data_IF_871627922361
#
_entry.id   IF_871627922361
#
_cell.length_a   1.000
_cell.length_b   1.000
_cell.length_c   1.000
_cell.angle_alpha   90.00
_cell.angle_beta   90.00
_cell.angle_gamma   90.00
#
_symmetry.space_group_name_H-M   'P 1'
#
loop_
_entity.id
_entity.type
_entity.pdbx_description
1 polymer ?
#
# COMPACT_ATOMS: atom_id res chain seq x y z
N UNK A 1 9.75 0.00 7.40
CA UNK A 1 9.33 -0.59 6.38
C UNK A 1 9.47 -2.08 6.33
N UNK A 2 8.16 -2.59 6.03
CA UNK A 2 8.12 -4.34 5.63
C UNK A 2 9.52 -4.92 4.97
N UNK A 3 9.87 -6.34 5.11
CA UNK A 3 11.07 -6.39 4.19
C UNK A 3 10.29 -6.25 2.87
N UNK A 4 9.34 -6.82 2.32
CA UNK A 4 9.10 -7.03 0.97
C UNK A 4 8.92 -5.97 0.54
N UNK A 5 8.38 -4.86 1.22
CA UNK A 5 8.10 -3.57 0.55
C UNK A 5 9.79 -3.00 0.01
N UNK A 6 10.72 -3.46 1.18
CA UNK A 6 12.12 -3.41 1.06
C UNK A 6 13.00 -3.93 -0.01
N UNK A 7 12.64 -5.27 -0.27
CA UNK A 7 13.03 -5.88 -1.69
C UNK A 7 13.11 -5.00 -2.69
N UNK A 8 11.51 -4.77 -2.66
CA UNK A 8 10.87 -4.09 -4.18
C UNK A 8 11.52 -2.88 -4.46
N UNK A 9 11.90 -1.74 -3.28
CA UNK A 9 12.22 -0.71 -3.46
C UNK A 9 13.82 -0.87 -3.86
N UNK A 10 14.63 -1.85 -3.30
CA UNK A 10 15.79 -1.90 -4.11
C UNK A 10 16.23 -2.64 -5.13
N UNK A 11 15.15 -3.77 -5.83
CA UNK A 11 15.29 -3.95 -6.90
C UNK A 11 14.80 -2.93 -7.80
N UNK A 12 13.67 -2.31 -7.40
CA UNK A 12 13.18 -0.93 -8.48
C UNK A 12 14.31 0.46 -8.43
N UNK A 13 15.04 0.39 -7.46
CA UNK A 13 15.80 1.61 -7.89
C UNK A 13 16.93 1.26 -8.66
N UNK A 14 17.57 -0.07 -7.81
CA UNK A 14 18.70 -0.50 -9.18
C UNK A 14 18.06 -0.51 -10.09
N UNK A 15 16.79 -1.41 -10.96
CA UNK A 15 16.31 -1.28 -12.38
C UNK A 15 16.71 0.41 -13.03
N UNK A 16 16.41 1.55 -12.45
CA UNK A 16 16.07 2.62 -12.85
C UNK A 16 17.58 2.86 -12.71
N UNK A 17 18.73 2.84 -12.09
CA UNK A 17 20.12 3.44 -11.62
C UNK A 17 20.28 4.16 -11.02
N UNK A 18 19.12 4.23 -10.04
CA UNK A 18 18.79 5.46 -8.53
C UNK A 18 20.12 4.75 -7.65
N UNK A 19 20.73 6.05 -7.04
CA UNK A 19 21.41 5.18 -5.54
C UNK A 19 20.19 5.00 -4.65
N UNK A 20 20.86 3.82 -4.14
CA UNK A 20 20.27 3.43 -2.74
C UNK A 20 20.61 4.14 -1.53
N UNK A 21 19.40 4.10 -0.94
CA UNK A 21 19.92 5.41 0.52
C UNK A 21 20.91 4.66 1.51
N UNK A 22 22.07 5.67 1.77
CA UNK A 22 23.36 4.38 2.56
C UNK A 22 24.31 3.97 1.49
N UNK A 23 24.02 3.63 0.11
CA UNK A 23 24.81 3.12 -1.02
C UNK A 23 24.83 2.30 -1.02
N UNK A 24 25.66 1.45 -1.84
CA UNK A 24 26.42 -0.34 -2.16
C UNK A 24 27.60 0.26 -2.09
N UNK A 25 28.48 -1.02 -1.91
CA UNK A 25 29.79 -1.18 -1.54
C UNK A 25 30.24 -1.88 -2.42
N UNK A 26 31.38 -1.46 -3.45
CA UNK A 26 31.76 -1.96 -4.61
C UNK A 26 30.76 -2.05 -5.88
N UNK A 27 29.44 -1.02 -5.96
CA UNK A 27 28.57 -0.93 -6.74
C UNK A 27 28.71 -0.82 -8.17
N UNK A 28 29.69 0.13 -8.44
CA UNK A 28 30.48 -0.02 -9.94
C UNK A 28 31.29 -1.75 -10.37
N UNK A 29 31.35 -2.41 -9.52
CA UNK A 29 31.81 -3.50 -9.87
C UNK A 29 30.73 -4.45 -10.14
N UNK A 30 29.52 -4.42 -9.20
CA UNK A 30 28.69 -5.05 -8.87
C UNK A 30 27.33 -4.78 -10.84
N UNK A 31 27.67 -3.74 -11.39
CA UNK A 31 26.95 -3.50 -12.35
C UNK A 31 27.56 -3.86 -13.38
N UNK A 32 28.95 -3.80 -13.29
CA UNK A 32 29.24 -4.90 -14.26
C UNK A 32 29.07 -6.33 -14.51
N UNK A 33 28.67 -6.79 -13.20
CA UNK A 33 28.40 -8.64 -13.45
C UNK A 33 26.84 -8.12 -14.72
N UNK A 34 26.33 -7.20 -14.86
CA UNK A 34 25.27 -7.31 -15.76
C UNK A 34 24.19 -8.55 -15.62
N UNK A 35 23.78 -8.53 -14.01
CA UNK A 35 22.70 -8.99 -13.70
C UNK A 35 21.14 -8.26 -14.20
N UNK A 36 21.06 -9.42 -15.26
CA UNK A 36 19.74 -9.38 -15.95
C UNK A 36 18.22 -10.27 -15.61
N UNK A 37 18.13 -11.11 -14.49
CA UNK A 37 17.68 -11.22 -14.00
C UNK A 37 17.06 -12.44 -14.45
N UNK A 38 18.24 -13.19 -15.48
CA UNK A 38 18.47 -14.52 -15.52
C UNK A 38 18.69 -15.39 -14.95
N UNK A 39 18.81 -16.92 -15.10
CA UNK A 39 19.72 -18.02 -14.05
C UNK A 39 21.07 -18.16 -13.86
N UNK A 40 21.06 -17.53 -15.23
CA UNK A 40 23.21 -17.41 -15.10
C UNK A 40 23.50 -16.06 -14.46
N UNK A 41 22.60 -15.43 -13.92
CA UNK A 41 23.32 -14.30 -13.49
C UNK A 41 23.47 -14.44 -11.89
N UNK A 42 22.70 -15.51 -11.31
CA UNK A 42 23.43 -16.32 -10.36
C UNK A 42 24.91 -16.89 -10.26
N UNK A 43 24.97 -16.99 -11.14
CA UNK A 43 26.70 -17.49 -11.62
C UNK A 43 27.40 -16.68 -11.77
N UNK A 44 27.61 -15.23 -11.91
CA UNK A 44 27.66 -14.46 -12.08
C UNK A 44 27.59 -13.12 -10.74
N UNK A 45 27.18 -13.31 -9.92
CA UNK A 45 27.18 -13.31 -8.15
C UNK A 45 27.90 -14.41 -7.46
N UNK A 46 27.78 -15.62 -8.02
CA UNK A 46 28.72 -16.75 -7.14
C UNK A 46 30.65 -15.95 -7.46
N UNK A 47 30.72 -15.77 -8.65
CA UNK A 47 31.83 -15.12 -9.23
C UNK A 47 32.20 -13.63 -8.53
N UNK A 48 31.57 -12.46 -8.47
CA UNK A 48 31.61 -11.33 -8.44
C UNK A 48 32.53 -11.63 -6.56
N UNK A 49 31.35 -12.92 -5.86
CA UNK A 49 31.77 -12.75 -4.06
C UNK A 49 33.09 -13.64 -4.43
N UNK A 50 33.21 -14.95 -5.03
CA UNK A 50 34.60 -15.00 -4.95
C UNK A 50 35.77 -14.01 -5.23
N UNK A 51 35.48 -13.11 -6.35
CA UNK A 51 35.93 -11.83 -6.37
C UNK A 51 36.40 -11.06 -5.74
N UNK A 52 35.70 -10.82 -4.54
CA UNK A 52 35.33 -9.69 -3.48
C UNK A 52 35.88 -10.46 -1.71
N UNK A 53 36.38 -11.77 -1.67
CA UNK A 53 36.70 -12.70 -0.79
C UNK A 53 37.85 -12.26 -0.26
N UNK A 54 39.32 -11.79 -1.04
CA UNK A 54 40.48 -11.75 -0.85
C UNK A 54 40.25 -10.30 -0.40
N UNK A 55 39.60 -9.30 -0.45
CA UNK A 55 39.85 -7.94 0.09
C UNK A 55 39.02 -8.00 1.11
N UNK A 56 37.97 -8.64 1.54
CA UNK A 56 37.17 -8.20 2.97
C UNK A 56 38.27 -8.78 4.09
N UNK A 57 38.48 -9.99 4.03
CA UNK A 57 39.07 -10.84 5.30
C UNK A 57 38.29 -11.46 6.19
N UNK A 58 38.22 -12.07 6.77
CA UNK A 58 37.40 -13.23 7.49
C UNK A 58 36.44 -12.60 8.70
N UNK A 59 36.74 -11.23 9.29
CA UNK A 59 35.88 -10.57 9.84
C UNK A 59 34.53 -10.29 9.47
N UNK A 60 33.72 -10.95 9.26
CA UNK A 60 32.13 -10.79 9.03
C UNK A 60 31.60 -10.16 9.60
N UNK A 61 31.05 -9.68 11.21
CA UNK A 61 30.97 -9.01 12.08
C UNK A 61 31.37 -7.22 11.88
N UNK A 62 32.79 -7.17 11.66
CA UNK A 62 33.72 -5.72 10.95
C UNK A 62 32.56 -5.65 9.64
N UNK A 63 32.61 -6.29 8.92
CA UNK A 63 32.20 -6.41 7.49
C UNK A 63 30.39 -5.76 7.55
N UNK A 64 29.65 -5.93 8.59
CA UNK A 64 28.53 -5.10 8.68
C UNK A 64 28.64 -4.09 9.23
N UNK A 65 29.69 -3.67 9.67
CA UNK A 65 29.38 -2.45 10.55
C UNK A 65 29.19 -1.19 10.01
N UNK A 66 28.75 -1.58 8.69
CA UNK A 66 28.73 -0.13 7.94
C UNK A 66 27.41 -0.15 6.64
N UNK A 67 26.75 0.27 6.71
CA UNK A 67 25.19 0.10 5.54
C UNK A 67 25.46 0.16 4.55
N UNK A 68 26.55 0.29 3.87
CA UNK A 68 26.97 0.13 2.54
C UNK A 68 27.42 -1.56 2.03
N UNK A 69 28.07 -1.84 3.03
CA UNK A 69 27.91 -3.28 2.92
C UNK A 69 26.85 -4.17 3.56
N UNK A 70 25.76 -3.56 4.49
CA UNK A 70 24.27 -4.25 4.66
C UNK A 70 23.67 -4.41 3.33
N UNK A 71 23.72 -3.14 2.61
CA UNK A 71 22.88 -2.78 1.12
C UNK A 71 23.36 -3.70 -0.07
N UNK A 72 24.29 -4.17 0.42
CA UNK A 72 25.08 -5.34 -0.43
C UNK A 72 24.83 -6.23 -0.60
N UNK A 73 24.86 -7.18 0.82
CA UNK A 73 23.99 -8.47 0.92
C UNK A 73 22.30 -8.43 0.90
N UNK A 74 22.14 -7.46 1.33
CA UNK A 74 20.42 -7.56 1.11
C UNK A 74 19.97 -7.33 -0.51
N UNK A 75 20.78 -6.49 -1.37
CA UNK A 75 20.33 -6.15 -2.54
C UNK A 75 20.49 -7.96 -3.22
N UNK A 76 21.82 -7.78 -3.21
CA UNK A 76 21.86 -9.56 -3.48
C UNK A 76 21.01 -10.15 -3.13
N UNK A 77 20.58 -10.73 -1.83
CA UNK A 77 19.59 -11.66 -1.45
C UNK A 77 18.47 -11.70 -2.07
N UNK A 78 17.61 -10.21 -1.72
CA UNK A 78 16.17 -10.03 -2.96
C UNK A 78 16.74 -10.01 -4.44
N UNK A 79 17.94 -9.86 -5.09
CA UNK A 79 17.83 -9.99 -6.35
C UNK A 79 17.83 -11.62 -6.56
N UNK A 80 18.40 -12.68 -6.25
CA UNK A 80 18.65 -14.13 -6.18
C UNK A 80 17.15 -14.65 -5.78
N UNK A 81 15.98 -13.50 -4.61
CA UNK A 81 14.50 -14.02 -4.54
C UNK A 81 13.97 -13.56 -5.83
N UNK A 82 14.00 -12.21 -6.82
CA UNK A 82 13.48 -11.93 -7.76
C UNK A 82 13.70 -13.09 -8.76
N UNK A 83 14.63 -13.60 -9.00
CA UNK A 83 15.05 -14.96 -10.00
C UNK A 83 14.50 -15.76 -9.47
N UNK A 84 14.66 -16.37 -8.29
CA UNK A 84 13.39 -17.44 -7.84
C UNK A 84 12.22 -17.08 -8.59
N UNK A 85 11.65 -16.18 -8.22
CA UNK A 85 10.19 -15.75 -8.04
C UNK A 85 10.06 -15.77 -9.89
N UNK A 86 10.51 -15.16 -10.40
CA UNK A 86 10.30 -15.36 -11.62
C UNK A 86 10.57 -16.57 -12.40
N UNK A 87 11.51 -17.81 -11.90
CA UNK A 87 11.40 -19.18 -12.64
C UNK A 87 10.28 -19.76 -11.99
N UNK A 88 9.96 -19.33 -10.44
CA UNK A 88 8.66 -20.10 -10.41
C UNK A 88 7.15 -19.74 -10.68
N UNK A 89 7.41 -18.27 -11.65
CA UNK A 89 6.77 -17.12 -11.90
C UNK A 89 5.06 -17.10 -11.08
N UNK A 90 5.35 -16.97 -9.53
CA UNK A 90 4.71 -16.91 -8.77
C UNK A 90 5.42 -15.56 -7.93
N UNK A 91 4.57 -14.98 -7.37
CA UNK A 91 5.06 -13.88 -5.92
C UNK A 91 5.83 -14.46 -5.40
N UNK A 92 6.97 -13.36 -4.59
CA UNK A 92 7.40 -14.61 -3.16
C UNK A 92 7.10 -13.08 -2.21
N UNK A 93 6.97 -14.01 -0.97
CA UNK A 93 7.00 -13.19 -0.03
C UNK A 93 7.80 -13.02 0.83
N UNK A 94 8.70 -12.04 1.26
CA UNK A 94 9.84 -12.16 2.49
C UNK A 94 8.84 -11.90 3.94
N UNK A 95 9.49 -12.81 4.55
CA UNK A 95 9.53 -13.06 5.36
C UNK A 95 10.49 -12.51 6.48
N UNK A 96 10.79 -11.95 8.10
CA UNK A 96 11.59 -12.01 9.25
C UNK A 96 11.37 -12.97 9.69
N UNK A 97 12.65 -13.62 10.14
CA UNK A 97 12.65 -14.86 11.01
C UNK A 97 11.56 -15.24 12.38
N UNK A 98 11.17 -14.22 13.05
CA UNK A 98 9.96 -14.03 13.79
C UNK A 98 8.66 -14.71 13.23
N UNK A 99 8.13 -14.41 11.76
CA UNK A 99 7.37 -14.47 10.90
C UNK A 99 7.65 -15.88 10.51
N UNK A 100 8.73 -16.09 9.87
CA UNK A 100 8.89 -17.71 9.56
C UNK A 100 8.61 -18.48 11.02
N UNK A 101 9.52 -17.93 11.89
CA UNK A 101 9.06 -19.28 13.25
C UNK A 101 7.26 -19.43 13.56
N UNK A 102 6.19 -18.38 13.37
CA UNK A 102 5.17 -18.54 13.59
C UNK A 102 4.38 -19.56 12.53
N UNK A 103 5.33 -19.57 11.49
CA UNK A 103 4.52 -20.45 10.46
C UNK A 103 5.25 -21.97 10.25
N UNK A 104 6.73 -22.13 10.78
CA UNK A 104 7.22 -23.01 10.77
C UNK A 104 8.07 -23.29 12.43
N UNK A 105 7.61 -23.55 13.34
CA UNK A 105 8.45 -23.76 14.52
C UNK A 105 9.53 -24.72 14.57
N UNK A 106 9.67 -25.24 14.14
CA UNK A 106 10.66 -26.27 14.15
C UNK A 106 11.74 -26.15 12.76
N UNK A 107 11.83 -25.04 12.26
CA UNK A 107 13.08 -23.98 11.83
C UNK A 107 13.85 -23.58 12.65
N UNK A 108 14.07 -23.67 14.37
CA UNK A 108 14.74 -22.91 15.14
C UNK A 108 16.45 -23.69 15.23
N UNK A 109 16.43 -24.81 14.59
CA UNK A 109 17.48 -25.21 14.20
C UNK A 109 18.68 -24.43 13.08
N UNK A 110 17.86 -23.90 12.09
CA UNK A 110 19.17 -22.83 11.46
C UNK A 110 19.39 -21.50 12.28
N UNK A 111 18.80 -21.01 13.99
CA UNK A 111 19.55 -19.97 14.33
C UNK A 111 18.76 -18.41 13.93
N UNK A 112 18.86 -17.76 15.07
CA UNK A 112 18.48 -16.13 14.25
C UNK A 112 20.01 -15.88 14.53
N UNK A 113 19.88 -15.01 13.07
CA UNK A 113 21.25 -14.01 12.65
C UNK A 113 20.62 -13.25 11.57
N UNK A 114 21.81 -12.26 11.26
CA UNK A 114 21.72 -11.91 9.84
C UNK A 114 21.48 -12.27 8.72
N UNK A 115 22.20 -13.77 8.86
CA UNK A 115 21.65 -14.81 7.63
C UNK A 115 19.99 -15.12 7.37
N UNK A 116 19.62 -14.92 8.44
CA UNK A 116 18.01 -15.17 8.90
C UNK A 116 17.46 -14.05 8.77
N UNK A 117 17.92 -13.08 8.44
CA UNK A 117 16.81 -11.65 8.63
C UNK A 117 16.25 -11.19 7.34
N UNK A 118 16.16 -12.35 6.26
CA UNK A 118 15.30 -11.91 4.74
C UNK A 118 14.88 -13.54 4.34
N UNK A 119 14.32 -13.78 4.60
CA UNK A 119 13.48 -15.43 4.30
C UNK A 119 12.07 -15.27 3.10
N UNK A 120 13.07 -16.36 2.32
CA UNK A 120 11.86 -15.95 1.04
C UNK A 120 11.15 -17.27 1.57
N UNK A 121 9.29 -16.87 0.85
CA UNK A 121 8.59 -17.97 1.06
C UNK A 121 8.16 -17.98 0.22
N UNK A 122 7.23 -19.38 -0.57
CA UNK A 122 6.74 -19.92 -1.39
C UNK A 122 7.72 -19.99 -2.55
N UNK A 123 7.94 -21.03 -3.28
CA UNK A 123 7.48 -22.57 -3.43
C UNK A 123 8.31 -22.82 -1.71
N UNK A 124 8.32 -22.89 -0.45
CA UNK A 124 9.25 -23.23 0.06
C UNK A 124 10.17 -22.06 1.38
N UNK A 125 10.86 -22.80 1.37
CA UNK A 125 11.81 -21.21 2.46
C UNK A 125 13.15 -21.68 2.14
N UNK A 126 13.59 -20.57 1.70
CA UNK A 126 15.21 -20.42 1.47
C UNK A 126 15.29 -19.22 2.47
N UNK A 127 16.89 -19.05 2.81
CA UNK A 127 17.93 -17.93 3.14
C UNK A 127 18.60 -17.66 2.27
N UNK A 128 18.64 -16.61 1.61
CA UNK A 128 19.53 -16.22 0.38
C UNK A 128 20.91 -15.71 1.09
N UNK A 129 20.57 -14.99 2.73
CA UNK A 129 21.25 -14.55 3.21
C UNK A 129 22.66 -15.64 3.69
N UNK A 130 21.99 -16.90 3.60
CA UNK A 130 22.84 -18.02 4.50
C UNK A 130 23.74 -18.44 3.53
N UNK A 131 23.51 -18.93 1.93
CA UNK A 131 24.20 -19.10 1.03
C UNK A 131 25.49 -18.11 0.69
N UNK A 132 24.95 -16.49 0.87
CA UNK A 132 25.93 -15.57 0.41
C UNK A 132 27.05 -15.22 1.58
N UNK A 133 26.25 -15.40 2.73
CA UNK A 133 27.31 -14.75 3.51
C UNK A 133 27.95 -15.94 4.02
N UNK A 134 27.81 -17.22 3.81
CA UNK A 134 28.92 -18.45 3.97
C UNK A 134 29.46 -18.50 2.66
N UNK A 135 29.25 -18.52 1.68
CA UNK A 135 30.50 -18.50 0.25
C UNK A 135 31.41 -17.24 0.51
N UNK A 136 31.06 -15.78 0.96
CA UNK A 136 32.11 -14.78 1.31
C UNK A 136 32.65 -15.07 2.52
N UNK A 137 32.61 -15.81 3.72
CA UNK A 137 33.20 -15.99 4.76
C UNK A 137 33.78 -17.15 5.44
N UNK A 138 32.97 -18.06 5.39
CA UNK A 138 32.99 -19.42 5.59
C UNK A 138 34.55 -19.82 5.25
N UNK A 139 34.99 -20.63 5.73
CA UNK A 139 36.70 -20.94 5.44
C UNK A 139 36.85 -22.17 4.17
N UNK A 140 35.88 -22.35 4.04
CA UNK A 140 35.88 -23.97 2.93
C UNK A 140 34.60 -23.07 1.58
N UNK A 141 35.20 -22.78 0.81
CA UNK A 141 34.26 -22.17 -0.34
C UNK A 141 33.65 -23.74 -1.10
N UNK A 142 32.10 -23.92 -0.45
CA UNK A 142 31.56 -25.25 -0.93
C UNK A 142 30.35 -24.37 -0.97
N UNK A 143 29.87 -23.49 -0.91
CA UNK A 143 28.82 -22.76 -1.08
C UNK A 143 28.50 -22.04 -2.26
N UNK A 144 27.63 -22.60 -3.64
CA UNK A 144 26.90 -21.94 -4.44
C UNK A 144 26.15 -20.79 -4.06
N UNK A 145 26.06 -19.89 -4.25
CA UNK A 145 24.41 -19.24 -4.72
C UNK A 145 23.54 -19.70 -5.75
N UNK A 146 23.86 -19.83 -6.57
CA UNK A 146 23.57 -20.72 -7.89
C UNK A 146 22.70 -21.90 -7.70
N UNK A 147 23.58 -22.69 -6.93
CA UNK A 147 22.96 -23.93 -6.38
C UNK A 147 22.04 -24.04 -4.87
N UNK A 148 22.60 -22.97 -4.51
CA UNK A 148 21.05 -22.88 -3.00
C UNK A 148 19.82 -22.30 -3.34
N UNK A 149 19.98 -21.85 -4.64
CA UNK A 149 19.12 -20.78 -5.53
C UNK A 149 17.92 -21.82 -6.01
N UNK A 150 18.37 -23.37 -6.35
CA UNK A 150 18.03 -23.93 -6.87
C UNK A 150 17.37 -25.23 -6.30
N UNK A 151 17.53 -25.05 -4.83
CA UNK A 151 17.38 -26.72 -4.00
C UNK A 151 15.89 -25.65 -3.64
N UNK A 152 14.65 -27.07 -3.75
CA UNK A 152 13.51 -26.59 -3.67
C UNK A 152 12.50 -26.64 -5.33
N UNK A 153 13.22 -26.19 -6.01
CA UNK A 153 12.99 -25.60 -7.43
C UNK A 153 12.47 -26.80 -8.04
N UNK A 154 13.21 -28.04 -7.88
CA UNK A 154 12.71 -29.20 -8.95
C UNK A 154 11.68 -29.29 -10.09
N UNK A 155 10.59 -28.53 -9.31
CA UNK A 155 9.37 -29.14 -9.82
C UNK A 155 8.99 -27.91 -11.33
N UNK A 156 9.72 -26.72 -11.32
CA UNK A 156 9.66 -25.13 -11.80
C UNK A 156 10.74 -25.75 -13.73
N UNK A 157 10.30 -25.69 -14.36
CA UNK A 157 10.81 -25.96 -16.06
C UNK A 157 11.80 -24.60 -15.88
N UNK A 158 12.91 -24.93 -15.55
CA UNK A 158 14.30 -24.26 -15.62
C UNK A 158 14.83 -23.62 -16.85
N UNK A 159 14.29 -22.17 -17.15
CA UNK A 159 14.58 -21.36 -18.56
C UNK A 159 16.02 -22.18 -18.47
N UNK A 160 16.38 -21.47 -20.69
CA UNK A 160 17.89 -21.57 -20.50
C UNK A 160 18.34 -20.70 -20.12
N UNK A 161 19.48 -20.70 -19.29
CA UNK A 161 20.73 -20.26 -18.18
C UNK A 161 20.86 -18.45 -18.65
N UNK A 162 21.03 -18.48 -19.84
CA UNK A 162 21.19 -17.32 -20.42
C UNK A 162 19.83 -16.43 -20.88
N UNK A 163 18.67 -17.08 -20.55
CA UNK A 163 17.52 -15.80 -20.88
C UNK A 163 17.19 -15.23 -20.11
N UNK A 164 16.95 -13.84 -20.38
CA UNK A 164 16.29 -12.94 -19.15
C UNK A 164 14.68 -13.33 -18.52
N UNK A 165 14.32 -13.60 -17.18
CA UNK A 165 13.48 -14.37 -17.06
C UNK A 165 12.38 -12.72 -16.94
N UNK A 166 10.90 -12.97 -17.32
CA UNK A 166 10.18 -11.97 -17.30
C UNK A 166 9.87 -12.08 -15.82
N UNK A 167 9.66 -10.42 -15.67
CA UNK A 167 9.06 -9.97 -14.03
C UNK A 167 7.79 -10.75 -13.66
N UNK A 168 7.86 -11.29 -12.48
CA UNK A 168 6.31 -11.77 -12.08
C UNK A 168 5.47 -10.89 -11.73
N UNK A 169 4.13 -10.93 -12.83
CA UNK A 169 2.97 -10.21 -12.06
C UNK A 169 2.29 -11.42 -10.95
N UNK A 170 2.07 -10.47 -9.80
CA UNK A 170 1.34 -11.17 -8.56
C UNK A 170 0.15 -11.95 -9.23
N UNK A 171 -0.19 -12.89 -8.53
CA UNK A 171 -1.96 -13.39 -8.61
C UNK A 171 -2.54 -12.04 -8.19
N UNK A 172 -3.15 -11.90 -9.25
CA UNK A 172 -4.53 -11.32 -8.92
C UNK A 172 -5.82 -11.72 -8.29
N UNK A 173 -6.05 -11.11 -7.21
CA UNK A 173 -7.03 -10.60 -6.18
C UNK A 173 -8.02 -12.26 -6.78
N UNK A 174 -8.60 -11.55 -7.66
CA UNK A 174 -9.34 -12.72 -8.41
C UNK A 174 -8.69 -13.33 -9.51
N UNK A 175 -8.05 -14.70 -9.70
CA UNK A 175 -7.41 -15.19 -10.54
C UNK A 175 -8.51 -15.84 -11.40
N UNK A 176 -8.41 -15.38 -12.73
CA UNK A 176 -9.01 -15.38 -13.82
C UNK A 176 -9.84 -14.05 -14.13
N UNK A 177 -9.77 -13.02 -13.69
CA UNK A 177 -10.43 -12.22 -13.41
C UNK A 177 -11.72 -11.60 -14.58
N UNK A 178 -11.32 -12.03 -16.07
CA UNK A 178 -12.06 -11.77 -17.17
C UNK A 178 -13.36 -12.95 -17.01
N UNK A 179 -12.74 -14.32 -17.07
CA UNK A 179 -14.05 -15.32 -16.71
C UNK A 179 -14.41 -15.68 -15.42
N UNK A 180 -14.25 -14.75 -14.01
CA UNK A 180 -14.89 -14.72 -13.27
C UNK A 180 -15.93 -13.36 -13.55
N UNK A 181 -15.71 -12.51 -13.75
CA UNK A 181 -16.81 -11.53 -14.22
C UNK A 181 -17.82 -12.21 -15.41
N UNK A 182 -17.55 -12.48 -16.31
CA UNK A 182 -18.48 -13.44 -16.86
C UNK A 182 -19.42 -14.16 -16.35
N UNK A 183 -18.66 -14.83 -15.40
CA UNK A 183 -20.04 -15.45 -14.03
C UNK A 183 -20.51 -14.91 -13.50
N UNK A 184 -20.78 -13.65 -13.34
CA UNK A 184 -21.52 -13.02 -12.66
C UNK A 184 -23.14 -12.82 -13.35
N UNK A 185 -24.40 -12.52 -12.39
CA UNK A 185 -25.35 -12.86 -12.82
C UNK A 185 -25.72 -10.87 -13.78
N UNK A 186 -26.24 -11.39 -14.55
CA UNK A 186 -26.59 -10.32 -15.54
C UNK A 186 -26.76 -9.12 -14.81
N UNK A 187 -27.61 -8.96 -13.63
CA UNK A 187 -27.66 -7.68 -12.88
C UNK A 187 -26.90 -7.18 -12.49
N UNK A 188 -25.66 -7.99 -11.70
CA UNK A 188 -24.07 -7.74 -11.50
C UNK A 188 -23.52 -6.75 -12.43
N UNK A 189 -23.17 -7.69 -13.49
CA UNK A 189 -22.85 -7.64 -14.62
C UNK A 189 -23.00 -5.77 -15.54
N UNK A 190 -24.52 -5.71 -15.34
CA UNK A 190 -25.05 -4.61 -15.83
C UNK A 190 -25.15 -3.15 -15.29
N UNK A 191 -24.81 -3.34 -14.06
CA UNK A 191 -24.54 -2.24 -12.84
C UNK A 191 -23.40 -1.76 -12.88
N UNK A 192 -22.41 -2.31 -13.56
CA UNK A 192 -21.30 -1.95 -13.68
C UNK A 192 -20.90 -1.28 -15.27
N UNK A 193 -21.43 -1.92 -16.15
CA UNK A 193 -21.73 -1.10 -18.05
C UNK A 193 -22.53 0.12 -18.21
N UNK A 194 -23.92 0.30 -17.49
CA UNK A 194 -24.95 1.00 -18.38
C UNK A 194 -25.57 1.87 -17.10
N UNK A 195 -25.99 1.14 -15.64
CA UNK A 195 -27.15 1.93 -15.27
C UNK A 195 -26.46 3.01 -14.18
N UNK A 196 -25.60 3.26 -13.93
CA UNK A 196 -24.94 3.87 -12.90
C UNK A 196 -24.08 5.28 -13.04
N UNK A 197 -24.04 5.49 -14.15
CA UNK A 197 -23.18 6.57 -14.69
C UNK A 197 -24.31 8.43 -14.30
N UNK A 198 -23.48 8.66 -13.44
CA UNK A 198 -23.92 10.47 -13.44
C UNK A 198 -24.17 11.03 -14.93
N UNK A 199 -24.91 11.78 -15.17
CA UNK A 199 -25.29 12.56 -16.46
C UNK A 199 -23.89 13.85 -16.65
N UNK A 200 -23.69 14.17 -15.66
CA UNK A 200 -22.23 15.30 -15.22
C UNK A 200 -21.02 14.56 -15.31
N UNK A 201 -20.93 13.14 -15.51
CA UNK A 201 -19.55 12.39 -15.76
C UNK A 201 -19.49 12.60 -17.54
N UNK A 202 -20.45 13.11 -18.55
CA UNK A 202 -20.04 12.99 -20.12
C UNK A 202 -19.29 14.20 -20.47
N UNK A 203 -19.10 14.72 -19.28
CA UNK A 203 -18.61 16.50 -19.50
C UNK A 203 -17.51 16.19 -18.18
N UNK A 204 -17.34 15.21 -17.87
CA UNK A 204 -15.76 15.32 -16.74
C UNK A 204 -15.08 14.73 -17.17
N UNK A 205 -13.84 14.80 -16.85
CA UNK A 205 -12.37 14.04 -17.94
C UNK A 205 -12.56 12.42 -17.26
N UNK A 206 -13.65 12.13 -16.18
CA UNK A 206 -13.85 10.92 -15.96
C UNK A 206 -14.57 9.60 -16.75
N UNK A 207 -15.04 10.51 -17.78
CA UNK A 207 -16.04 10.15 -18.88
C UNK A 207 -14.86 8.63 -19.05
N UNK A 208 -13.71 9.36 -19.35
CA UNK A 208 -12.69 8.07 -19.84
C UNK A 208 -12.97 6.38 -19.33
N UNK A 209 -13.13 6.34 -17.88
CA UNK A 209 -13.76 5.32 -17.08
C UNK A 209 -14.86 4.45 -17.81
N UNK A 210 -15.94 5.32 -18.27
CA UNK A 210 -17.32 4.59 -18.91
C UNK A 210 -16.54 3.95 -19.83
N UNK A 211 -15.72 4.58 -20.70
CA UNK A 211 -15.60 4.55 -22.01
C UNK A 211 -14.49 3.11 -21.90
N UNK A 212 -13.70 3.17 -21.01
CA UNK A 212 -12.55 1.82 -20.97
C UNK A 212 -12.92 1.00 -20.36
N UNK A 213 -14.77 0.94 -19.38
CA UNK A 213 -15.03 -0.06 -18.34
C UNK A 213 -15.15 -1.58 -19.66
N UNK A 214 -15.58 -1.56 -20.92
CA UNK A 214 -15.90 -2.96 -21.49
C UNK A 214 -14.17 -3.55 -21.20
N UNK A 215 -12.93 -2.58 -21.38
CA UNK A 215 -11.87 -3.42 -22.07
C UNK A 215 -11.65 -3.49 -20.48
N UNK A 216 -11.69 -2.51 -19.39
CA UNK A 216 -11.25 -3.48 -17.84
C UNK A 216 -11.94 -4.77 -17.20
N UNK A 217 -13.08 -4.61 -17.81
CA UNK A 217 -13.51 -5.83 -17.41
C UNK A 217 -13.08 -6.99 -18.54
N UNK A 218 -12.67 -7.01 -19.56
CA UNK A 218 -12.44 -8.45 -20.48
C UNK A 218 -10.90 -8.64 -19.98
N UNK A 219 -9.52 -7.45 -20.22
CA UNK A 219 -8.35 -7.31 -20.17
C UNK A 219 -7.69 -6.81 -18.79
N UNK A 220 -8.44 -6.70 -17.85
CA UNK A 220 -8.14 -5.91 -16.54
C UNK A 220 -7.94 -7.64 -15.50
N UNK A 221 -6.83 -6.91 -14.44
CA UNK A 221 -6.45 -8.07 -12.64
C UNK A 221 -7.40 -7.28 -11.93
N UNK A 222 -6.85 -8.06 -10.70
CA UNK A 222 -7.76 -6.91 -9.52
C UNK A 222 -6.23 -7.05 -8.28
N UNK A 223 -5.93 -6.09 -8.35
CA UNK A 223 -4.85 -5.19 -7.50
C UNK A 223 -6.01 -4.76 -6.10
N UNK A 224 -4.61 -5.15 -4.74
CA UNK A 224 -5.22 -4.37 -4.03
C UNK A 224 -5.22 -2.82 -4.10
N UNK A 225 -5.98 -1.91 -3.74
CA UNK A 225 -5.59 -0.18 -3.80
C UNK A 225 -6.30 0.39 -2.50
N UNK A 226 -5.34 1.33 -2.23
CA UNK A 226 -6.20 2.43 -0.74
C UNK A 226 -6.66 3.53 -1.52
N UNK A 227 -7.50 4.06 -1.07
CA UNK A 227 -8.17 5.36 -0.90
C UNK A 227 -7.12 6.33 -0.57
N UNK A 228 -7.07 7.02 -0.75
CA UNK A 228 -6.32 8.48 -0.58
C UNK A 228 -7.38 9.66 -0.08
N UNK A 229 -7.94 9.94 -0.87
CA UNK A 229 -8.84 10.76 -0.78
C UNK A 229 -10.11 10.07 -1.24
N UNK A 230 -11.53 10.19 -0.43
CA UNK A 230 -13.04 10.50 -0.91
C UNK A 230 -13.63 11.14 -0.73
N UNK A 231 -14.60 11.68 -1.71
CA UNK A 231 -15.62 12.47 -0.70
C UNK A 231 -16.96 11.85 0.22
N UNK A 232 -17.15 12.95 1.53
CA UNK A 232 -17.62 12.53 2.58
C UNK A 232 -19.21 11.03 2.29
N UNK A 233 -19.52 11.71 0.96
CA UNK A 233 -21.04 11.40 1.06
C UNK A 233 -21.12 9.93 0.24
N UNK A 234 -19.66 9.51 0.43
CA UNK A 234 -19.50 7.57 0.44
C UNK A 234 -19.52 7.14 1.33
N UNK A 235 -19.14 7.54 2.26
CA UNK A 235 -19.63 7.30 4.22
C UNK A 235 -20.77 7.44 4.32
N UNK A 236 -21.58 7.83 3.93
CA UNK A 236 -22.75 8.44 4.47
C UNK A 236 -24.08 7.38 4.07
N UNK A 237 -23.94 6.69 3.30
CA UNK A 237 -24.95 5.71 2.89
C UNK A 237 -26.38 5.71 1.95
N UNK A 238 -26.43 7.43 1.84
CA UNK A 238 -27.34 7.68 0.61
C UNK A 238 -26.90 6.79 -0.65
N UNK A 239 -27.96 7.58 -1.61
CA UNK A 239 -28.24 7.05 -2.82
C UNK A 239 -27.20 7.85 -3.69
N UNK A 240 -26.30 7.27 -5.13
CA UNK A 240 -25.81 7.88 -5.63
C UNK A 240 -24.04 7.64 -5.52
N UNK A 241 -23.08 8.20 -6.43
CA UNK A 241 -21.91 7.37 -6.16
C UNK A 241 -20.80 8.77 -6.29
N UNK A 242 -19.54 8.91 -5.89
CA UNK A 242 -18.66 10.14 -6.46
C UNK A 242 -17.16 10.10 -6.77
N UNK A 243 -16.07 11.07 -7.29
CA UNK A 243 -15.00 10.40 -7.00
C UNK A 243 -14.26 10.26 -5.82
N UNK A 244 -13.42 9.54 -6.17
CA UNK A 244 -12.04 9.46 -5.11
C UNK A 244 -10.50 9.21 -5.97
N UNK A 245 -9.76 9.55 -5.00
CA UNK A 245 -8.64 9.12 -5.18
C UNK A 245 -7.57 7.90 -4.14
N UNK A 246 -6.87 6.96 -5.66
CA UNK A 246 -6.81 5.99 -5.18
C UNK A 246 -5.26 5.38 -5.13
N UNK A 247 -4.30 5.09 -4.24
CA UNK A 247 -2.97 4.41 -4.75
C UNK A 247 -2.95 3.48 -4.96
N UNK A 248 -2.32 2.32 -5.77
CA UNK A 248 -2.53 1.20 -5.96
C UNK A 248 -0.78 1.13 -6.56
N UNK A 249 -0.39 -0.34 -6.59
CA UNK A 249 0.67 -0.56 -7.32
C UNK A 249 0.14 -2.10 -8.84
N UNK A 250 0.57 -1.22 -9.28
CA UNK A 250 0.03 -2.17 -10.93
C UNK A 250 0.50 -3.54 -10.89
N UNK A 251 1.34 -3.88 -10.25
CA UNK A 251 1.49 -5.48 -10.39
C UNK A 251 1.34 -6.29 -9.12
N UNK A 252 0.87 -5.08 -8.25
CA UNK A 252 -0.27 -6.02 -7.17
C UNK A 252 0.93 -6.81 -6.33
N UNK A 253 1.80 -6.46 -5.85
CA UNK A 253 3.19 -6.99 -4.80
C UNK A 253 3.08 -6.18 -3.81
N UNK A 254 2.76 -5.35 -3.88
CA UNK A 254 3.27 -4.11 -2.55
C UNK A 254 2.46 -5.30 -1.86
N UNK A 255 2.52 -4.65 -0.35
CA UNK A 255 1.53 -5.43 0.90
C UNK A 255 1.02 -4.27 1.07
N UNK A 256 0.15 -4.81 2.02
CA UNK A 256 -1.42 -3.43 1.93
C UNK A 256 -0.61 -2.84 3.30
N UNK A 257 -0.09 -2.63 4.17
CA UNK A 257 0.48 -2.08 5.42
C UNK A 257 1.51 -0.67 4.63
N UNK A 258 2.58 -1.41 3.72
CA UNK A 258 2.95 0.09 3.19
C UNK A 258 2.16 0.44 2.08
N UNK A 259 0.94 -0.38 1.69
CA UNK A 259 0.29 0.70 0.52
C UNK A 259 -0.82 1.39 1.75
N UNK A 260 -0.76 1.49 2.59
CA UNK A 260 -2.02 1.92 3.52
C UNK A 260 -0.59 3.49 4.04
N UNK A 261 0.49 2.86 4.19
CA UNK A 261 1.70 3.89 4.97
C UNK A 261 1.79 5.38 3.95
N UNK A 262 1.72 4.79 2.71
CA UNK A 262 1.92 6.10 1.22
C UNK A 262 0.96 6.11 0.98
N UNK A 263 0.03 5.65 1.50
CA UNK A 263 -1.09 6.45 0.52
C UNK A 263 -1.65 7.99 1.98
N UNK A 264 -1.41 7.47 3.11
CA UNK A 264 -1.55 7.94 4.20
C UNK A 264 -0.31 9.58 4.05
N UNK A 265 0.70 9.25 3.57
CA UNK A 265 1.77 10.11 3.55
C UNK A 265 1.27 11.53 2.25
N UNK A 266 0.50 10.33 0.81
CA UNK A 266 0.21 10.72 -0.15
C UNK A 266 -1.15 11.94 0.57
N UNK A 267 -2.11 12.34 1.18
CA UNK A 267 -3.10 12.83 2.16
C UNK A 267 -2.33 13.67 2.69
N UNK A 268 -1.85 13.52 3.59
CA UNK A 268 -0.65 14.10 4.49
C UNK A 268 -0.16 15.58 3.64
N UNK A 269 -0.13 15.55 2.50
CA UNK A 269 0.47 16.51 1.43
C UNK A 269 -0.36 17.85 1.11
N UNK A 270 -1.61 17.47 1.49
CA UNK A 270 -2.98 18.20 1.43
C UNK A 270 -2.68 19.14 2.16
N UNK A 271 -2.37 20.70 1.39
CA UNK A 271 -2.11 22.14 2.05
C UNK A 271 -0.85 22.59 2.70
N UNK A 272 0.01 21.31 2.34
CA UNK A 272 1.52 21.22 2.88
C UNK A 272 2.40 21.61 1.83
N UNK A 273 3.28 22.10 1.72
CA UNK A 273 4.50 22.93 0.55
C UNK A 273 5.32 21.73 0.13
N UNK A 274 5.98 21.52 -0.50
CA UNK A 274 6.76 20.47 -1.16
C UNK A 274 7.65 20.73 -1.88
N UNK A 275 9.23 20.85 -1.23
CA UNK A 275 10.31 20.92 -2.56
C UNK A 275 10.59 20.16 -3.50
N UNK A 276 9.87 18.91 -3.57
CA UNK A 276 9.36 18.29 -4.94
C UNK A 276 8.48 18.51 -5.69
N UNK A 277 8.48 18.92 -6.92
CA UNK A 277 7.92 19.75 -7.60
C UNK A 277 6.53 18.79 -8.02
N UNK A 278 6.90 17.41 -8.25
CA UNK A 278 6.47 16.15 -8.45
C UNK A 278 4.78 16.00 -7.72
N UNK A 279 5.38 15.81 -6.43
CA UNK A 279 4.77 15.90 -4.96
C UNK A 279 3.82 17.42 -4.75
N UNK A 280 4.51 18.32 -5.27
CA UNK A 280 3.91 20.04 -4.92
C UNK A 280 2.77 19.86 -5.99
N UNK A 281 3.01 19.45 -7.14
CA UNK A 281 1.58 19.24 -8.26
C UNK A 281 0.54 18.10 -7.81
N UNK A 282 0.65 17.16 -6.74
CA UNK A 282 -0.18 16.09 -6.51
C UNK A 282 -0.61 17.09 -5.02
N UNK A 283 0.14 17.39 -4.21
CA UNK A 283 -0.62 18.49 -3.38
C UNK A 283 -1.89 19.23 -4.25
N UNK A 284 -0.99 20.04 -5.03
CA UNK A 284 -2.23 21.01 -5.35
C UNK A 284 -3.42 20.36 -6.21
N UNK A 285 -3.27 19.59 -6.47
CA UNK A 285 -4.30 18.11 -6.92
C UNK A 285 -5.55 18.29 -6.10
N UNK A 286 -5.05 17.47 -4.63
CA UNK A 286 -5.79 17.13 -3.61
C UNK A 286 -5.97 18.15 -3.03
N UNK A 287 -5.69 19.53 -3.46
CA UNK A 287 -6.46 21.00 -2.80
C UNK A 287 -7.45 21.34 -3.78
N UNK A 288 -7.45 21.44 -5.05
CA UNK A 288 -8.30 21.55 -5.89
C UNK A 288 -9.34 20.66 -5.22
N UNK A 289 -9.65 19.73 -5.08
CA UNK A 289 -10.87 18.80 -5.29
C UNK A 289 -12.08 18.31 -5.90
N UNK A 290 -11.30 19.26 -7.05
CA UNK A 290 -12.33 19.14 -8.45
C UNK A 290 -11.38 18.82 -10.11
N UNK A 291 -10.04 18.73 -9.67
CA UNK A 291 -9.29 18.23 -10.52
C UNK A 291 -9.48 16.63 -10.58
N UNK A 292 -8.33 16.37 -11.93
CA UNK A 292 -8.37 14.93 -11.90
C UNK A 292 -7.14 14.58 -12.24
N UNK A 293 -6.59 13.12 -11.75
CA UNK A 293 -5.84 12.83 -12.11
C UNK A 293 -5.26 11.37 -12.69
N UNK A 294 -4.88 10.78 -13.27
CA UNK A 294 -4.60 9.61 -13.90
C UNK A 294 -3.32 9.08 -14.35
N UNK A 295 -3.11 8.17 -13.96
CA UNK A 295 -2.18 7.54 -14.39
C UNK A 295 -0.56 7.91 -13.62
N UNK A 296 -1.22 8.70 -12.29
CA UNK A 296 -0.10 9.99 -11.73
C UNK A 296 1.45 8.87 -10.96
N UNK A 297 2.49 8.96 -11.19
CA UNK A 297 3.66 8.48 -10.59
C UNK A 297 4.29 8.49 -9.10
N UNK A 298 4.16 7.82 -8.41
CA UNK A 298 4.49 8.65 -7.26
C UNK A 298 5.94 8.40 -7.79
N UNK A 299 7.13 10.08 -6.95
CA UNK A 299 8.59 9.79 -7.99
C UNK A 299 9.86 9.17 -7.00
N UNK A 300 10.11 8.65 -7.18
CA UNK A 300 11.42 7.77 -6.62
C UNK A 300 11.98 8.57 -5.57
N UNK A 301 11.59 9.65 -5.25
CA UNK A 301 12.29 10.32 -4.40
C UNK A 301 11.84 10.20 -3.39
N UNK A 302 10.15 9.93 -2.78
CA UNK A 302 9.38 9.79 -2.21
C UNK A 302 9.29 8.10 -2.04
N UNK A 303 9.15 7.54 -2.82
CA UNK A 303 8.92 5.87 -2.70
C UNK A 303 9.90 5.20 -3.92
N UNK A 304 11.18 4.80 -4.08
CA UNK A 304 11.88 4.22 -5.06
C UNK A 304 10.90 2.91 -6.08
N UNK A 305 9.86 2.74 -5.62
CA UNK A 305 8.99 1.46 -6.02
C UNK A 305 8.06 2.47 -6.43
N UNK A 306 7.53 2.19 -7.76
CA UNK A 306 6.80 2.82 -8.97
C UNK A 306 5.10 2.58 -8.82
N UNK A 307 4.70 2.90 -7.77
CA UNK A 307 3.28 3.52 -7.24
C UNK A 307 2.33 4.70 -8.34
N UNK A 308 0.97 3.80 -8.01
CA UNK A 308 0.66 4.60 -9.21
C UNK A 308 -0.56 5.56 -8.26
N UNK A 309 -0.96 6.76 -8.54
CA UNK A 309 -2.15 7.12 -7.92
C UNK A 309 -3.05 7.42 -9.34
N UNK A 310 -4.33 7.63 -8.83
CA UNK A 310 -5.73 7.67 -10.13
C UNK A 310 -6.78 8.17 -9.80
N UNK A 311 -7.84 9.07 -9.75
CA UNK A 311 -9.06 9.74 -9.64
C UNK A 311 -9.96 8.42 -10.50
N UNK A 312 -10.84 7.85 -9.77
CA UNK A 312 -11.11 6.95 -9.69
C UNK A 312 -13.20 7.34 -9.80
N UNK A 313 -13.97 6.94 -9.85
CA UNK A 313 -15.78 6.81 -10.01
C UNK A 313 -15.98 5.54 -9.27
N UNK A 314 -16.41 5.87 -7.80
CA UNK A 314 -17.19 4.61 -7.70
C UNK A 314 -18.95 5.41 -7.24
N UNK A 315 -19.72 4.03 -7.81
CA UNK A 315 -21.55 3.70 -7.63
C UNK A 315 -21.34 3.15 -5.95
N UNK A 316 -22.16 3.74 -4.93
CA UNK A 316 -22.33 3.20 -3.64
C UNK A 316 -22.69 1.99 -4.19
N UNK A 317 -23.62 1.56 -5.26
CA UNK A 317 -23.82 0.05 -5.54
C UNK A 317 -23.33 -0.71 -5.90
N UNK A 318 -22.15 -0.68 -6.40
CA UNK A 318 -20.60 -1.17 -6.06
C UNK A 318 -20.13 -1.70 -4.61
N UNK A 319 -20.54 -0.96 -3.92
CA UNK A 319 -19.92 -1.46 -2.74
C UNK A 319 -20.52 -2.68 -1.58
N UNK A 320 -20.41 -3.17 -0.75
CA UNK A 320 -21.03 -4.02 -0.33
C UNK A 320 -21.75 -3.28 0.98
N UNK A 321 -23.06 -3.13 1.11
CA UNK A 321 -23.69 -2.37 2.01
C UNK A 321 -23.71 -1.07 1.73
N UNK A 322 -23.60 -0.45 0.58
CA UNK A 322 -23.92 1.00 -0.53
C UNK A 322 -22.74 1.71 0.42
N UNK A 323 -21.81 1.76 1.24
CA UNK A 323 -20.80 2.31 2.03
C UNK A 323 -19.39 2.44 2.34
N UNK A 324 -18.59 3.17 1.75
CA UNK A 324 -17.06 2.68 2.01
C UNK A 324 -16.78 2.85 3.14
N UNK A 325 -16.63 2.21 3.91
CA UNK A 325 -16.32 1.24 5.34
C UNK A 325 -14.69 1.50 5.66
N UNK A 326 -13.65 1.14 4.57
CA UNK A 326 -12.22 0.70 4.70
C UNK A 326 -11.92 1.41 3.44
N UNK A 327 -10.62 2.23 3.77
CA UNK A 327 -9.73 2.63 2.34
C UNK A 327 -9.21 1.48 1.73
N UNK A 328 -8.88 0.23 2.04
CA UNK A 328 -8.32 -0.93 1.53
C UNK A 328 -9.42 -1.24 0.60
N UNK A 329 -9.52 -1.54 -0.54
CA UNK A 329 -10.24 -1.53 -1.93
C UNK A 329 -9.60 -2.51 -2.63
N UNK A 330 -10.25 -3.67 -3.39
CA UNK A 330 -10.09 -4.43 -4.70
C UNK A 330 -10.45 -3.49 -6.10
N UNK A 331 -9.36 -2.95 -6.91
CA UNK A 331 -9.25 -2.62 -8.02
C UNK A 331 -9.03 -2.97 -9.33
N UNK A 332 -9.81 -3.05 -10.19
CA UNK A 332 -9.28 -3.47 -11.60
C UNK A 332 -8.62 -2.20 -12.08
N UNK A 333 -7.61 -3.07 -12.92
CA UNK A 333 -6.39 -2.11 -13.58
C UNK A 333 -5.76 -2.66 -14.83
N UNK A 334 -5.75 -2.37 -15.68
CA UNK A 334 -5.32 -3.00 -17.19
C UNK A 334 -4.10 -1.95 -17.77
N UNK A 335 -2.91 -2.41 -18.48
CA UNK A 335 -2.34 -1.93 -19.01
C UNK A 335 -2.21 -1.56 -20.50
N UNK A 336 -3.54 -1.72 -20.80
CA UNK A 336 -4.30 -1.29 -22.13
C UNK A 336 -5.14 -0.05 -22.06
N UNK A 337 -5.45 0.23 -20.90
CA UNK A 337 -5.97 1.82 -20.49
C UNK A 337 -5.11 2.17 -19.02
N UNK A 338 -4.03 2.93 -18.98
CA UNK A 338 -3.40 2.92 -17.69
C UNK A 338 -4.07 3.92 -17.29
N UNK A 339 -4.29 4.40 -16.05
CA UNK A 339 -4.80 5.83 -15.28
C UNK A 339 -6.64 4.98 -15.14
N UNK A 340 -6.90 4.34 -15.75
CA UNK A 340 -8.37 4.09 -15.63
C UNK A 340 -8.60 3.02 -15.02
N UNK A 341 -9.13 3.21 -13.50
CA UNK A 341 -9.23 2.17 -12.24
C UNK A 341 -10.65 2.50 -11.85
N UNK A 342 -11.09 1.20 -11.72
CA UNK A 342 -12.33 1.08 -11.08
C UNK A 342 -12.48 -0.22 -9.93
N UNK A 343 -13.09 0.16 -9.25
CA UNK A 343 -13.60 -0.55 -7.68
C UNK A 343 -13.79 -1.98 -8.53
N UNK A 344 -13.39 -3.02 -8.14
CA UNK A 344 -13.45 -4.58 -8.41
C UNK A 344 -15.03 -4.85 -7.93
N UNK A 345 -15.85 -5.60 -8.99
CA UNK A 345 -17.25 -6.02 -8.49
C UNK A 345 -17.31 -6.96 -7.26
N UNK A 346 -18.08 -6.37 -6.53
CA UNK A 346 -18.36 -7.06 -4.49
C UNK A 346 -18.43 -8.48 -4.79
N UNK A 347 -18.99 -8.44 -5.87
CA UNK A 347 -19.70 -10.36 -6.02
C UNK A 347 -18.43 -10.67 -5.88
N UNK A 348 -17.42 -10.66 -6.30
CA UNK A 348 -15.72 -11.31 -6.76
C UNK A 348 -14.93 -11.37 -5.69
N UNK A 349 -15.04 -10.20 -4.30
CA UNK A 349 -14.31 -9.92 -3.30
C UNK A 349 -14.16 -11.27 -2.65
N UNK A 350 -12.89 -11.56 -1.74
CA UNK A 350 -12.37 -12.43 -1.11
C UNK A 350 -13.66 -12.27 0.31
N UNK A 351 -14.36 -13.70 0.51
CA UNK A 351 -15.89 -13.92 1.31
C UNK A 351 -15.08 -13.11 2.93
N UNK A 352 -14.34 -13.53 3.36
CA UNK A 352 -13.46 -13.41 4.69
C UNK A 352 -13.24 -11.93 4.22
N UNK A 353 -13.01 -11.08 3.53
CA UNK A 353 -12.79 -9.53 3.68
C UNK A 353 -14.34 -9.24 3.13
N UNK A 354 -15.52 -9.49 2.72
CA UNK A 354 -16.70 -8.99 2.45
C UNK A 354 -17.51 -8.76 4.01
N UNK A 355 -17.02 -9.83 4.51
CA UNK A 355 -17.75 -10.77 5.56
C UNK A 355 -17.20 -9.28 6.92
N UNK A 356 -15.92 -9.36 6.83
CA UNK A 356 -15.40 -7.96 7.46
C UNK A 356 -15.79 -6.64 7.55
N UNK A 357 -15.84 -6.69 6.19
CA UNK A 357 -16.41 -4.97 5.35
C UNK A 357 -17.84 -4.63 6.38
N UNK A 358 -18.94 -5.82 5.77
CA UNK A 358 -20.13 -5.79 6.35
C UNK A 358 -20.26 -5.66 7.96
N UNK A 359 -19.18 -6.35 8.92
CA UNK A 359 -19.23 -6.06 10.31
C UNK A 359 -19.00 -5.09 10.98
N UNK A 360 -18.46 -3.75 10.03
CA UNK A 360 -17.75 -2.56 10.03
C UNK A 360 -19.04 -2.27 9.58
N UNK A 361 -19.86 -2.49 8.49
CA UNK A 361 -20.73 -1.35 8.94
C UNK A 361 -22.03 -1.76 9.66
N UNK A 362 -21.92 -2.55 10.08
CA UNK A 362 -22.88 -2.65 11.48
C UNK A 362 -22.51 -2.47 12.60
N UNK A 363 -21.14 -2.35 12.89
CA UNK A 363 -20.78 -1.68 14.06
C UNK A 363 -20.78 -0.47 13.69
N UNK A 364 -21.00 0.63 12.36
CA UNK A 364 -20.98 1.74 12.38
C UNK A 364 -22.54 2.65 12.61
N UNK A 365 -23.47 2.17 12.44
CA UNK A 365 -24.59 2.24 12.95
C UNK A 365 -24.95 2.03 14.68
N UNK A 366 -25.82 3.09 14.43
CA UNK A 366 -25.68 3.75 16.14
C UNK A 366 -26.84 2.50 16.48
N UNK A 367 -27.02 1.66 17.83
CA UNK A 367 -27.65 1.01 18.26
C UNK A 367 -29.39 1.41 18.34
N UNK A 368 -30.62 0.80 17.89
CA UNK A 368 -31.62 1.09 18.76
C UNK A 368 -31.38 1.60 20.06
N UNK A 369 -31.52 3.02 20.52
CA UNK A 369 -31.82 3.15 21.73
C UNK A 369 -33.07 2.31 22.45
N UNK A 370 -32.95 1.55 23.11
CA UNK A 370 -34.12 0.72 24.05
C UNK A 370 -35.17 1.76 24.56
N UNK A 371 -35.85 1.38 23.72
CA UNK A 371 -37.02 2.15 24.51
C UNK A 371 -37.31 2.54 25.64
N UNK A 372 -38.22 3.51 26.26
CA UNK A 372 -37.93 4.39 27.38
C UNK A 372 -38.56 3.22 28.38
N UNK A 373 -38.41 2.44 29.26
CA UNK A 373 -38.96 1.84 30.62
C UNK A 373 -39.73 3.30 31.45
N UNK A 374 -41.04 2.28 30.83
CA UNK A 374 -42.20 3.29 31.65
C UNK A 374 -42.29 4.29 32.84
N UNK A 375 -41.11 3.24 34.01
CA UNK A 375 -40.63 4.00 34.82
C UNK A 375 -40.24 5.60 34.94
N UNK A 376 -39.72 5.60 33.86
CA UNK A 376 -38.94 7.32 33.40
C UNK A 376 -39.85 8.03 33.63
N UNK A 377 -40.84 7.90 33.46
CA UNK A 377 -42.45 8.97 32.99
C UNK A 377 -42.39 9.86 34.38
N UNK A 378 -42.92 8.77 35.67
CA UNK A 378 -43.17 9.19 36.49
C UNK A 378 -42.50 10.35 37.68
N UNK A 379 -41.22 10.24 37.46
CA UNK A 379 -40.22 11.12 38.19
C UNK A 379 -39.88 12.39 37.96
N UNK A 380 -40.81 13.05 36.48
CA UNK A 380 -40.76 14.10 36.05
C UNK A 380 -41.57 14.80 36.27
N UNK A 381 -43.27 14.23 37.06
CA UNK A 381 -44.33 15.18 37.29
C UNK A 381 -43.92 15.82 38.99
N UNK A 382 -42.98 15.43 40.00
CA UNK A 382 -42.59 16.11 41.12
C UNK A 382 -41.98 17.27 41.63
N UNK A 383 -41.69 18.13 40.20
CA UNK A 383 -40.11 18.76 40.78
C UNK A 383 -41.02 20.18 40.28
N UNK A 384 -41.65 21.06 40.50
CA UNK A 384 -42.28 22.25 40.08
C UNK A 384 -42.24 23.36 40.88
N UNK A 385 -41.62 23.92 41.29
CA UNK A 385 -42.11 25.05 42.13
C UNK A 385 -42.59 26.17 41.90
N UNK A 386 -43.56 26.88 42.59
CA UNK A 386 -44.75 28.14 42.43
C UNK A 386 -44.43 28.82 41.79
N UNK A 387 -44.93 30.08 41.30
CA UNK A 387 -44.87 30.84 40.77
C UNK A 387 -44.85 31.96 41.71
N UNK A 388 -44.26 33.17 40.96
CA UNK A 388 -44.07 34.56 41.45
C UNK A 388 -44.22 35.08 40.23
N UNK A 389 -45.57 36.25 40.48
CA UNK A 389 -45.87 37.33 39.41
C UNK A 389 -44.89 38.82 39.28
N UNK A 390 -44.69 39.32 38.16
CA UNK A 390 -44.71 41.04 37.70
C UNK A 390 -43.42 40.68 36.84
N UNK A 391 -43.83 41.75 35.27
CA UNK A 391 -44.83 42.64 35.03
C UNK A 391 -44.50 42.66 33.16
N UNK A 392 -45.82 43.46 32.55
CA UNK A 392 -45.67 43.48 31.01
C UNK A 392 -45.03 44.80 30.67
N UNK A 393 -44.74 44.83 29.17
CA UNK A 393 -45.04 45.85 28.09
C UNK A 393 -43.36 46.23 27.43
N UNK A 394 -43.26 46.38 26.28
CA UNK A 394 -43.90 45.68 24.82
C UNK A 394 -42.89 45.92 23.77
N UNK A 395 -42.56 44.81 22.92
CA UNK A 395 -42.24 45.26 21.22
C UNK A 395 -42.68 46.77 20.90
N UNK A 396 -41.38 47.25 20.27
CA UNK A 396 -41.11 48.10 19.10
C UNK A 396 -39.55 48.16 18.80
N UNK A 397 -38.95 47.94 17.53
CA UNK A 397 -38.06 48.21 16.97
C UNK A 397 -37.18 47.06 15.76
N UNK A 398 -37.80 46.35 15.30
CA UNK A 398 -36.95 46.01 14.35
C UNK A 398 -37.34 46.49 12.47
N UNK A 399 -37.96 47.57 12.10
CA UNK A 399 -37.54 47.87 11.13
C UNK A 399 -36.87 49.59 10.62
N UNK A 400 -35.83 49.04 10.25
CA UNK A 400 -35.21 50.03 9.50
C UNK A 400 -33.46 49.87 9.14
N UNK A 401 -32.87 49.09 8.30
CA UNK A 401 -31.59 49.31 7.95
C UNK A 401 -31.47 48.38 6.38
N UNK A 402 -32.16 48.88 5.07
CA UNK A 402 -31.20 48.19 4.23
C UNK A 402 -32.34 48.89 2.56
N UNK A 403 -31.41 49.93 2.50
CA UNK A 403 -32.14 50.27 0.79
C UNK A 403 -31.06 51.02 -0.11
N UNK A 404 -30.57 50.53 -1.28
CA UNK A 404 -29.77 50.87 -2.21
C UNK A 404 -28.33 50.90 -2.40
N UNK A 405 -27.67 50.05 -3.30
CA UNK A 405 -28.28 50.43 -4.39
C UNK A 405 -28.05 48.91 -5.60
N UNK A 406 -27.76 48.65 -6.94
CA UNK A 406 -28.00 48.04 -7.71
C UNK A 406 -27.44 47.66 -9.11
N UNK A 407 -27.30 47.02 -9.54
CA UNK A 407 -28.02 45.42 -10.25
C UNK A 407 -26.92 44.63 -11.35
N UNK A 408 -26.96 43.51 -11.94
CA UNK A 408 -26.55 42.67 -13.06
C UNK A 408 -25.37 41.79 -12.71
N UNK A 409 -24.80 40.62 -13.15
CA UNK A 409 -25.48 39.65 -13.71
C UNK A 409 -25.99 38.36 -13.11
N UNK A 410 -27.32 37.64 -13.55
CA UNK A 410 -27.94 36.40 -13.28
C UNK A 410 -27.00 35.47 -14.42
N UNK A 411 -26.58 34.66 -13.51
CA UNK A 411 -26.93 32.89 -13.95
C UNK A 411 -26.30 31.81 -12.61
N UNK A 412 -26.94 31.72 -11.13
CA UNK A 412 -27.22 30.51 -10.51
C UNK A 412 -27.26 28.98 -11.46
N UNK A 413 -26.19 28.40 -10.87
CA UNK A 413 -26.08 26.80 -10.90
C UNK A 413 -25.70 26.57 -8.85
N UNK A 414 -27.11 25.84 -8.82
CA UNK A 414 -27.20 25.61 -6.75
C UNK A 414 -25.83 24.91 -6.53
N UNK A 415 -25.48 25.16 -5.58
CA UNK A 415 -25.30 24.37 -4.73
C UNK A 415 -23.41 23.61 -4.22
N UNK A 416 -22.47 23.89 -4.55
CA UNK A 416 -21.51 22.98 -4.19
C UNK A 416 -20.71 24.00 -2.97
N UNK A 417 -21.13 23.26 -1.31
CA UNK A 417 -20.34 23.99 -0.11
C UNK A 417 -19.27 22.61 0.05
N UNK A 418 -17.78 23.52 0.43
CA UNK A 418 -17.22 23.04 0.37
C UNK A 418 -17.14 21.92 1.98
N UNK A 419 -16.93 20.62 1.61
CA UNK A 419 -17.47 19.75 2.99
C UNK A 419 -15.61 19.51 3.79
N UNK A 420 -15.34 19.68 4.74
CA UNK A 420 -14.91 19.21 5.44
C UNK A 420 -14.56 17.63 5.88
N UNK A 421 -12.81 16.81 5.18
CA UNK A 421 -12.88 15.16 5.45
C UNK A 421 -12.87 14.79 7.23
N UNK A 422 -13.18 14.06 7.10
CA UNK A 422 -13.16 12.97 8.32
C UNK A 422 -11.98 11.87 7.82
N UNK A 423 -11.43 11.61 8.88
CA UNK A 423 -10.42 9.87 9.19
C UNK A 423 -10.77 9.44 10.04
N UNK A 424 -11.43 8.02 10.33
CA UNK A 424 -11.48 7.64 11.29
C UNK A 424 -10.08 7.44 12.07
N UNK A 425 -10.33 7.24 13.85
CA UNK A 425 -9.09 7.80 14.41
C UNK A 425 -7.82 7.12 13.99
N UNK A 426 -6.67 7.46 14.02
CA UNK A 426 -6.05 8.54 15.15
C UNK A 426 -5.49 7.91 16.43
N UNK A 427 -4.89 6.98 16.69
CA UNK A 427 -3.95 6.45 17.77
C UNK A 427 -2.45 7.41 17.55
N UNK A 428 -2.25 7.94 18.02
CA UNK A 428 -1.16 8.80 18.72
C UNK A 428 0.08 7.97 19.10
N UNK A 429 1.30 8.01 17.87
CA UNK A 429 2.66 7.96 18.02
C UNK A 429 3.12 9.34 18.32
N UNK A 430 3.78 9.23 19.82
CA UNK A 430 4.90 10.35 20.09
C UNK A 430 6.07 10.27 19.60
N UNK A 431 7.08 10.77 19.22
CA UNK A 431 8.04 11.25 18.57
C UNK A 431 9.50 10.34 19.82
N UNK A 432 9.82 8.74 19.18
CA UNK A 432 11.47 8.81 19.89
C UNK A 432 12.27 9.79 19.78
N UNK A 433 12.69 10.46 20.65
CA UNK A 433 13.87 11.09 21.06
C UNK A 433 14.68 9.67 21.23
N UNK A 434 15.77 10.29 20.59
CA UNK A 434 17.36 10.20 20.84
C UNK A 434 17.77 9.68 22.27
N UNK A 435 18.53 7.91 21.83
CA UNK A 435 19.62 8.11 23.13
C UNK A 435 20.72 7.23 22.49
N UNK A 436 21.62 8.10 22.15
CA UNK A 436 23.08 7.40 22.14
C UNK A 436 23.97 7.84 23.62
N UNK A 437 24.85 7.05 24.01
CA UNK A 437 26.13 6.47 24.83
C UNK A 437 25.79 6.52 25.99
N UNK A 438 26.33 5.39 26.88
CA UNK A 438 27.29 5.00 27.83
C UNK A 438 28.16 3.97 27.48
N UNK A 439 29.07 4.21 27.66
CA UNK A 439 30.14 3.26 27.19
C UNK A 439 30.97 3.79 28.68
N UNK A 440 31.36 3.35 29.70
CA UNK A 440 32.80 2.88 30.57
C UNK A 440 32.55 2.20 31.49
N UNK A 441 33.34 1.12 31.74
CA UNK A 441 34.83 0.75 31.94
C UNK A 441 34.53 0.65 33.56
N UNK A 442 34.57 -0.59 34.02
CA UNK A 442 35.94 -1.02 35.31
C UNK A 442 36.33 -2.53 35.12
N UNK A 443 37.42 -1.95 35.56
CA UNK A 443 38.13 -3.14 35.42
C UNK A 443 38.10 -4.61 36.41
N UNK A 444 39.14 -5.66 36.10
CA UNK A 444 39.46 -6.97 36.68
C UNK A 444 39.56 -7.03 38.39
N UNK A 445 39.18 -8.16 38.72
CA UNK A 445 40.42 -8.63 39.83
C UNK A 445 39.72 -10.33 39.72
N UNK A 446 40.72 -10.96 39.52
CA UNK A 446 40.79 -12.51 40.08
C UNK A 446 41.19 -12.29 41.47
N UNK A 447 40.49 -13.63 41.92
CA UNK A 447 42.12 -14.64 42.69
C UNK A 447 41.78 -16.00 42.36
N UNK A 448 43.04 -16.39 42.34
CA UNK A 448 43.58 -17.55 43.54
C UNK A 448 42.32 -18.22 43.96
N UNK A 449 42.17 -19.82 43.72
CA UNK A 449 42.54 -20.80 43.48
C UNK A 449 42.38 -21.87 42.46
#
# INVERSE_FOLDING_TARGET
MEITAQALCYLAAWDAGLPLSGGIIHEERLRACQLDYSWDSLNRIDAFLDALRPELGMDYRRFLDTQKNYNLLYFLAFYVGEVRARTARAPMRWATWDELLKELPDCHVFGEGFHSSAVQMSPGVFLPLASIVSRLFDEEQTKSVHLSAGIGMEKFPMPPGSQCLPPVSAQTLVPNFPKAFGQLSLMERTSYQERAWPAWIAQDPLDRLRGNMPLLMQKGRVVWGHVVQANNGLFEGKVGGAPLEVLYDPRGLLPNETLREMARMLFGLKGQPSDDPVLQRYADHLQKEVSRLFDWRLPSSAFPYPLHASTSYISRDWLPGGRLVNPLIPLVVSEHCPGSVVIAPSGLWPVEYKDAWMRSISASSPAPMPAPSPAAASAVRAARPAATARKQQPESNRKALLKRAPPWCSTHLPGYVPSACFVMESTSLHPIKTLRRRAMATQRKSPMT
#
